data_IF_469512386554
#
_entry.id   IF_469512386554
#
_cell.length_a   1.000
_cell.length_b   1.000
_cell.length_c   1.000
_cell.angle_alpha   90.00
_cell.angle_beta   90.00
_cell.angle_gamma   90.00
#
_symmetry.space_group_name_H-M   'P 1'
#
loop_
_entity.id
_entity.type
_entity.pdbx_description
1 polymer ?
#
# COMPACT_ATOMS: atom_id res chain seq x y z
N UNK A 1 -36.10 -22.87 -64.29
CA UNK A 1 -36.15 -23.86 -63.20
C UNK A 1 -34.73 -23.81 -62.61
N UNK A 2 -34.90 -23.40 -61.64
CA UNK A 2 -33.36 -23.75 -60.29
C UNK A 2 -32.49 -22.38 -60.48
N UNK A 3 -31.60 -22.32 -59.24
CA UNK A 3 -32.14 -21.76 -57.84
C UNK A 3 -31.09 -20.76 -57.30
N UNK A 4 -31.35 -19.94 -56.40
CA UNK A 4 -30.65 -18.99 -55.76
C UNK A 4 -29.61 -20.02 -54.92
N UNK A 5 -28.86 -19.59 -54.29
CA UNK A 5 -27.87 -19.59 -53.51
C UNK A 5 -27.41 -18.73 -52.76
N UNK A 6 -28.13 -18.63 -51.27
CA UNK A 6 -28.08 -17.54 -50.32
C UNK A 6 -26.42 -17.96 -49.69
N UNK A 7 -25.47 -17.02 -49.80
CA UNK A 7 -24.02 -17.37 -49.00
C UNK A 7 -24.42 -16.64 -47.37
N UNK A 8 -24.11 -17.59 -46.61
CA UNK A 8 -24.46 -17.18 -45.24
C UNK A 8 -22.70 -17.25 -44.95
N UNK A 9 -22.65 -16.13 -44.78
CA UNK A 9 -21.00 -14.70 -43.89
C UNK A 9 -21.57 -15.80 -42.59
N UNK A 10 -20.87 -16.76 -42.35
CA UNK A 10 -20.41 -17.08 -40.48
C UNK A 10 -19.31 -16.16 -40.06
N UNK A 11 -20.05 -15.00 -39.07
CA UNK A 11 -19.22 -14.33 -38.18
C UNK A 11 -18.48 -15.58 -37.26
N UNK A 12 -17.34 -15.39 -37.41
CA UNK A 12 -16.34 -16.07 -36.00
C UNK A 12 -16.13 -15.03 -35.21
N UNK A 13 -17.18 -15.51 -34.05
CA UNK A 13 -16.04 -14.89 -33.13
C UNK A 13 -15.54 -14.87 -32.11
N UNK A 14 -14.06 -14.29 -31.93
CA UNK A 14 -12.78 -15.06 -31.39
C UNK A 14 -13.29 -14.41 -29.66
N UNK A 15 -13.42 -15.37 -29.12
CA UNK A 15 -13.90 -15.04 -27.63
C UNK A 15 -12.41 -15.82 -27.09
N UNK A 16 -11.60 -14.70 -27.14
CA UNK A 16 -9.94 -15.05 -26.28
C UNK A 16 -10.35 -14.91 -24.73
N UNK A 17 -10.07 -16.08 -24.20
CA UNK A 17 -9.94 -16.59 -22.66
C UNK A 17 -8.87 -17.90 -22.77
N UNK A 18 -7.89 -17.08 -22.08
CA UNK A 18 -7.20 -17.93 -21.78
C UNK A 18 -5.52 -18.28 -22.28
N UNK A 19 -5.10 -17.62 -22.01
CA UNK A 19 -3.18 -17.42 -22.37
C UNK A 19 -2.88 -19.03 -22.51
N UNK A 20 -2.74 -19.38 -23.93
CA UNK A 20 -1.89 -20.11 -24.10
C UNK A 20 -0.28 -18.96 -24.41
N UNK A 21 0.66 -19.34 -23.39
CA UNK A 21 2.15 -18.23 -23.90
C UNK A 21 2.73 -19.28 -25.12
N UNK A 22 3.13 -18.90 -26.31
CA UNK A 22 3.27 -19.55 -26.65
C UNK A 22 4.91 -19.38 -26.82
N UNK A 23 5.65 -20.17 -25.81
CA UNK A 23 6.47 -20.49 -25.52
C UNK A 23 7.73 -20.26 -25.87
N UNK A 24 7.71 -18.93 -26.91
CA UNK A 24 8.81 -18.85 -28.02
C UNK A 24 8.77 -17.34 -28.50
N UNK A 25 7.92 -16.46 -28.21
CA UNK A 25 7.78 -15.77 -28.16
C UNK A 25 8.31 -14.15 -27.31
N UNK A 26 9.32 -13.52 -27.38
CA UNK A 26 9.59 -12.84 -26.02
C UNK A 26 8.76 -11.83 -26.24
N UNK A 27 8.12 -11.73 -24.58
CA UNK A 27 7.17 -10.34 -24.36
C UNK A 27 7.31 -9.34 -24.55
N UNK A 28 6.16 -9.22 -24.97
CA UNK A 28 6.01 -7.49 -25.54
C UNK A 28 6.04 -6.28 -24.61
N UNK A 29 6.47 -5.72 -24.98
CA UNK A 29 6.90 -4.35 -23.91
C UNK A 29 5.40 -3.64 -24.01
N UNK A 30 4.47 -4.17 -22.65
CA UNK A 30 3.41 -2.90 -22.95
C UNK A 30 3.85 -1.39 -23.06
N UNK A 31 5.31 -0.90 -22.34
CA UNK A 31 5.00 0.36 -22.01
C UNK A 31 6.74 0.62 -21.31
N UNK A 32 7.35 1.65 -21.40
CA UNK A 32 8.49 1.83 -20.45
C UNK A 32 8.38 3.17 -19.90
N UNK A 33 9.36 3.08 -18.82
CA UNK A 33 9.35 4.61 -18.12
C UNK A 33 11.06 4.83 -17.77
N UNK A 34 11.55 6.04 -18.28
CA UNK A 34 13.02 6.23 -18.31
C UNK A 34 12.52 7.20 -16.28
N UNK A 35 13.41 6.72 -15.71
CA UNK A 35 13.58 7.19 -14.48
C UNK A 35 15.32 8.06 -14.16
N UNK A 36 15.35 8.93 -13.34
CA UNK A 36 16.30 10.10 -13.69
C UNK A 36 16.60 10.42 -12.18
N UNK A 37 17.86 10.31 -11.49
CA UNK A 37 18.29 10.93 -10.66
C UNK A 37 18.61 11.77 -10.25
N UNK A 38 17.86 12.55 -10.02
CA UNK A 38 18.23 14.13 -9.27
C UNK A 38 18.95 14.53 -8.28
N UNK A 39 20.29 14.61 -8.52
CA UNK A 39 21.21 14.94 -7.60
C UNK A 39 22.65 14.39 -8.31
N UNK A 40 24.14 14.23 -7.11
CA UNK A 40 25.09 13.10 -7.62
C UNK A 40 24.49 11.83 -7.90
N UNK A 41 25.73 10.95 -8.57
CA UNK A 41 25.22 10.04 -9.14
C UNK A 41 25.83 8.87 -7.51
N UNK A 42 24.87 7.80 -7.78
CA UNK A 42 24.97 6.86 -6.46
C UNK A 42 26.04 5.83 -6.69
N UNK A 43 27.28 5.50 -5.93
CA UNK A 43 28.26 4.76 -5.61
C UNK A 43 27.97 3.43 -5.22
N UNK A 44 26.72 3.41 -4.38
CA UNK A 44 26.48 2.07 -4.01
C UNK A 44 26.08 0.67 -4.96
N UNK A 45 26.80 -0.15 -4.40
CA UNK A 45 26.50 -1.91 -4.98
C UNK A 45 25.17 -2.00 -5.44
N UNK A 46 24.54 -2.56 -6.12
CA UNK A 46 23.38 -3.72 -5.81
C UNK A 46 22.05 -2.53 -5.92
N UNK A 47 22.04 -1.37 -6.70
CA UNK A 47 20.93 -0.61 -6.65
C UNK A 47 20.10 -0.86 -7.64
N UNK A 48 19.03 -0.72 -7.48
CA UNK A 48 17.89 -1.09 -7.82
C UNK A 48 17.22 -0.07 -8.36
N UNK A 49 16.44 0.40 -9.25
CA UNK A 49 14.91 1.14 -9.21
C UNK A 49 13.82 0.51 -9.81
N UNK A 50 12.52 0.50 -8.82
CA UNK A 50 11.45 -0.17 -9.03
C UNK A 50 10.39 0.24 -8.64
N UNK A 51 8.56 -0.72 -8.85
CA UNK A 51 7.69 -0.14 -8.72
C UNK A 51 7.32 0.05 -7.50
N UNK A 52 6.95 0.63 -6.43
CA UNK A 52 5.95 0.15 -5.58
C UNK A 52 4.41 0.36 -5.54
N UNK A 53 3.69 -0.81 -6.15
CA UNK A 53 2.17 -0.42 -6.20
C UNK A 53 1.77 -0.44 -5.02
N UNK A 54 0.68 0.53 -4.77
CA UNK A 54 -0.59 1.15 -3.99
C UNK A 54 -1.02 -0.41 -3.29
N UNK A 55 -1.14 -0.56 -1.71
CA UNK A 55 -2.47 -1.38 -1.20
C UNK A 55 -3.10 -0.67 -1.02
N UNK A 56 -4.89 -0.50 -1.03
CA UNK A 56 -5.69 -0.18 -0.35
C UNK A 56 -5.47 0.52 1.09
N UNK A 57 -5.37 1.76 1.31
CA UNK A 57 -5.03 2.37 2.36
C UNK A 57 -6.61 1.52 3.66
N UNK A 58 -6.18 1.47 4.59
CA UNK A 58 -6.58 0.37 5.61
C UNK A 58 -6.98 1.30 6.89
N UNK A 59 -8.28 1.79 7.10
CA UNK A 59 -8.24 2.24 8.47
C UNK A 59 -8.74 1.81 9.41
N UNK A 60 -8.10 1.68 10.66
CA UNK A 60 -7.93 1.18 11.93
C UNK A 60 -8.83 2.38 13.23
N UNK A 61 -9.72 2.12 13.51
CA UNK A 61 -10.51 3.43 13.88
C UNK A 61 -9.65 3.81 15.03
N UNK A 62 -9.09 3.07 15.83
CA UNK A 62 -8.46 3.87 17.04
C UNK A 62 -7.39 4.92 16.37
N UNK A 63 -6.53 4.52 14.90
CA UNK A 63 -5.82 5.39 14.93
C UNK A 63 -6.37 7.14 14.06
N UNK A 64 -8.12 6.58 13.33
CA UNK A 64 -8.45 7.27 13.07
C UNK A 64 -8.65 8.55 14.17
N UNK A 65 -9.20 8.11 15.50
CA UNK A 65 -9.44 8.95 16.65
C UNK A 65 -8.25 9.30 17.30
N UNK A 66 -7.16 8.51 17.41
CA UNK A 66 -5.81 8.77 18.18
C UNK A 66 -4.63 9.10 17.78
N UNK A 67 -4.46 8.81 16.49
CA UNK A 67 -3.27 8.77 15.79
C UNK A 67 -3.13 10.04 14.97
N UNK A 68 -1.41 10.26 14.27
CA UNK A 68 -1.33 11.42 13.75
C UNK A 68 -1.90 11.59 12.47
N UNK A 69 -2.21 12.83 12.56
CA UNK A 69 -3.21 13.24 10.62
C UNK A 69 -2.59 14.72 11.02
N UNK A 70 -2.24 15.02 9.56
CA UNK A 70 -2.32 16.18 8.73
C UNK A 70 -3.21 17.29 8.59
N UNK A 71 -4.33 16.57 8.91
CA UNK A 71 -5.54 17.78 9.40
C UNK A 71 -5.64 18.06 10.59
N UNK A 72 -4.63 17.86 11.91
CA UNK A 72 -4.63 18.52 12.89
C UNK A 72 -3.15 17.95 13.36
N UNK A 73 -2.57 19.29 13.08
CA UNK A 73 -0.96 18.85 13.52
C UNK A 73 -0.99 19.74 14.82
N UNK A 74 -1.71 19.92 15.63
CA UNK A 74 -1.38 20.18 16.90
C UNK A 74 -1.66 19.22 18.03
N UNK A 75 -2.10 17.43 17.11
CA UNK A 75 -2.87 16.61 18.34
C UNK A 75 -1.09 15.93 18.97
N UNK A 76 -1.98 15.49 20.07
CA UNK A 76 -0.34 15.21 20.97
C UNK A 76 -1.00 13.67 20.65
N UNK A 77 0.20 12.75 19.82
CA UNK A 77 -0.19 11.64 19.75
C UNK A 77 1.15 11.15 20.62
N UNK A 78 0.56 9.97 21.55
CA UNK A 78 1.27 9.67 22.58
C UNK A 78 1.01 8.11 22.54
N UNK A 79 1.42 7.39 23.85
CA UNK A 79 1.23 5.90 23.78
C UNK A 79 1.13 4.83 23.12
N UNK A 80 0.22 4.18 23.01
CA UNK A 80 -0.12 2.98 21.39
C UNK A 80 -0.47 4.16 20.42
N UNK A 81 -0.75 4.83 20.28
CA UNK A 81 -0.97 5.27 19.12
C UNK A 81 0.20 6.17 18.25
N UNK A 82 1.08 6.81 19.42
CA UNK A 82 2.26 7.17 19.18
C UNK A 82 3.24 5.59 18.54
N UNK A 83 2.58 4.72 18.66
CA UNK A 83 3.59 3.42 18.55
C UNK A 83 3.37 2.87 17.58
N UNK A 84 2.27 2.84 17.06
CA UNK A 84 1.62 1.91 16.21
C UNK A 84 0.89 2.84 15.28
N UNK A 85 0.04 3.92 15.15
CA UNK A 85 -0.31 4.47 14.54
C UNK A 85 0.54 4.93 13.35
N UNK A 86 0.11 4.67 11.94
CA UNK A 86 0.36 5.64 10.93
C UNK A 86 -0.18 6.37 10.49
N UNK A 87 0.32 7.44 9.60
CA UNK A 87 -0.37 8.72 8.82
C UNK A 87 -1.61 8.14 8.00
N UNK A 88 -2.52 8.45 7.79
CA UNK A 88 -3.79 7.97 7.22
C UNK A 88 -2.93 8.28 5.43
N UNK A 89 -2.60 9.43 5.23
CA UNK A 89 -2.21 10.47 4.14
C UNK A 89 -0.83 9.60 3.34
N UNK A 90 0.21 8.88 4.32
CA UNK A 90 0.95 8.18 3.29
C UNK A 90 0.41 7.06 2.48
N UNK A 91 1.48 7.13 1.47
CA UNK A 91 1.62 5.78 1.13
C UNK A 91 1.97 4.78 1.59
N UNK A 92 0.66 3.55 0.96
CA UNK A 92 1.06 2.26 1.54
C UNK A 92 1.60 1.07 0.74
N UNK A 93 2.70 0.47 0.75
CA UNK A 93 3.14 -0.08 -0.41
C UNK A 93 1.96 -1.72 -0.05
N UNK A 94 1.55 -1.95 -0.94
CA UNK A 94 1.72 -3.64 -0.95
C UNK A 94 2.33 -4.54 -1.81
N UNK A 95 2.66 -4.73 -3.38
CA UNK A 95 4.06 -5.33 -3.66
C UNK A 95 4.72 -4.33 -4.91
N UNK A 96 6.05 -4.65 -4.75
CA UNK A 96 7.19 -4.55 -5.64
C UNK A 96 6.25 -5.01 -7.10
N UNK A 97 6.30 -4.00 -8.32
CA UNK A 97 6.33 -4.05 -9.43
C UNK A 97 8.04 -5.07 -9.94
N UNK A 98 8.10 -3.98 -11.24
CA UNK A 98 9.15 -4.78 -11.88
C UNK A 98 10.54 -4.05 -11.31
N UNK A 99 11.18 -4.10 -11.56
CA UNK A 99 12.63 -3.84 -10.81
C UNK A 99 14.24 -4.16 -12.01
N UNK A 100 14.73 -2.83 -12.22
CA UNK A 100 16.24 -3.31 -12.71
C UNK A 100 17.19 -2.69 -12.05
N UNK A 101 18.17 -3.40 -12.74
CA UNK A 101 19.87 -2.65 -12.08
C UNK A 101 19.87 -1.43 -12.66
N UNK A 102 20.41 -0.56 -11.19
CA UNK A 102 21.06 0.83 -11.35
C UNK A 102 22.34 0.65 -11.91
N UNK A 103 23.08 0.87 -12.50
CA UNK A 103 24.30 0.75 -12.44
C UNK A 103 25.14 1.67 -11.68
N UNK A 104 25.98 1.87 -10.69
CA UNK A 104 26.60 2.49 -9.87
C UNK A 104 27.28 3.65 -10.95
N UNK A 105 27.30 5.09 -10.59
CA UNK A 105 27.22 5.64 -11.17
C UNK A 105 26.71 6.90 -12.34
N UNK A 106 25.61 5.34 -12.75
CA UNK A 106 24.75 6.35 -13.94
C UNK A 106 23.49 6.51 -13.16
N UNK A 107 23.27 7.80 -13.65
CA UNK A 107 22.12 8.72 -13.20
C UNK A 107 20.52 8.63 -14.49
N UNK A 108 20.51 7.38 -14.93
CA UNK A 108 19.43 7.16 -15.35
C UNK A 108 19.45 5.70 -15.48
N UNK A 109 18.08 5.20 -15.68
CA UNK A 109 17.47 3.83 -16.09
C UNK A 109 16.15 3.78 -16.74
N UNK A 110 16.08 2.76 -17.58
CA UNK A 110 14.67 2.48 -17.98
C UNK A 110 14.24 0.99 -17.46
N UNK A 111 12.71 1.21 -16.77
CA UNK A 111 12.13 0.46 -16.56
C UNK A 111 10.71 -0.61 -17.76
N UNK A 112 10.96 -1.48 -17.87
CA UNK A 112 10.08 -1.88 -19.29
C UNK A 112 8.99 -2.57 -18.50
N UNK A 113 8.07 -2.48 -18.57
CA UNK A 113 6.83 -3.30 -18.15
C UNK A 113 6.11 -4.33 -19.31
N UNK A 114 6.43 -5.42 -18.78
CA UNK A 114 6.11 -6.55 -20.14
C UNK A 114 4.66 -7.47 -19.82
N UNK A 115 4.32 -6.66 -18.35
CA UNK A 115 2.87 -7.27 -17.60
C UNK A 115 2.26 -6.34 -16.76
N UNK A 116 0.87 -6.34 -16.75
CA UNK A 116 0.16 -5.67 -16.15
C UNK A 116 0.46 -5.69 -14.51
N UNK A 117 0.16 -4.83 -13.99
CA UNK A 117 -0.42 -4.70 -12.55
C UNK A 117 -0.75 -6.21 -12.03
N UNK A 118 -0.47 -6.53 -10.69
CA UNK A 118 -1.52 -7.87 -10.39
C UNK A 118 -3.09 -7.32 -9.77
N UNK A 119 -3.52 -8.36 -10.03
CA UNK A 119 -5.11 -7.86 -9.53
C UNK A 119 -5.08 -7.93 -7.88
N UNK A 120 -4.23 -7.88 -7.08
CA UNK A 120 -4.15 -7.63 -5.73
C UNK A 120 -3.99 -6.43 -5.76
N UNK A 121 -3.41 -5.42 -6.34
CA UNK A 121 -3.26 -4.04 -6.38
C UNK A 121 -3.91 -3.08 -7.56
N UNK A 122 -5.26 -3.73 -7.96
CA UNK A 122 -6.02 -2.88 -8.95
C UNK A 122 -7.10 -2.59 -8.03
N UNK A 123 -7.87 -1.55 -7.88
CA UNK A 123 -8.67 -1.46 -7.40
C UNK A 123 -9.92 -0.93 -7.98
N UNK A 124 -10.97 -1.01 -7.87
CA UNK A 124 -12.51 -0.52 -8.39
C UNK A 124 -12.68 -1.66 -8.91
N UNK A 125 -14.14 -1.25 -9.60
CA UNK A 125 -15.12 -2.31 -10.11
C UNK A 125 -14.63 -3.09 -11.63
N UNK A 126 -15.15 -4.21 -12.42
CA UNK A 126 -14.31 -4.80 -13.21
C UNK A 126 -13.89 -4.19 -14.57
N UNK A 127 -15.03 -3.03 -14.83
CA UNK A 127 -15.03 -2.40 -15.76
C UNK A 127 -14.07 -1.24 -15.70
N UNK A 128 -13.94 -0.84 -14.61
CA UNK A 128 -13.04 0.50 -14.60
C UNK A 128 -11.98 0.50 -13.27
N UNK A 129 -10.99 -0.20 -13.25
CA UNK A 129 -9.82 -0.53 -12.05
C UNK A 129 -8.55 0.57 -12.25
N UNK A 130 -8.05 0.69 -11.10
CA UNK A 130 -6.74 1.81 -11.09
C UNK A 130 -5.67 0.74 -9.95
N UNK A 131 -4.19 0.88 -10.38
CA UNK A 131 -3.42 1.34 -9.86
C UNK A 131 -2.47 2.20 -9.59
N UNK A 132 -2.44 2.46 -8.17
CA UNK A 132 -1.67 3.78 -8.26
C UNK A 132 0.40 2.91 -7.87
N UNK A 133 1.42 3.37 -8.34
CA UNK A 133 2.88 2.91 -8.24
C UNK A 133 3.56 4.46 -7.46
N UNK A 134 4.30 4.25 -6.80
CA UNK A 134 5.80 5.00 -6.25
C UNK A 134 6.96 4.70 -6.98
N UNK A 135 7.73 4.90 -7.55
CA UNK A 135 9.17 4.50 -8.17
C UNK A 135 10.15 5.02 -7.17
N UNK A 136 10.56 3.82 -7.08
CA UNK A 136 11.45 3.42 -5.89
C UNK A 136 12.96 3.47 -6.24
N UNK A 137 14.01 3.77 -5.82
CA UNK A 137 15.68 3.38 -5.42
C UNK A 137 15.74 2.86 -4.55
N UNK A 138 16.38 1.68 -4.37
CA UNK A 138 16.49 0.65 -3.07
C UNK A 138 18.18 -0.26 -3.18
N UNK A 139 18.82 -0.61 -2.19
CA UNK A 139 20.02 -1.09 -2.57
C UNK A 139 19.49 -2.68 -2.01
N UNK A 140 19.52 -3.35 -3.32
CA UNK A 140 19.70 -4.70 -2.92
C UNK A 140 20.46 -5.99 -1.94
N UNK A 141 20.11 -5.80 -0.85
CA UNK A 141 21.36 -6.04 -0.42
C UNK A 141 21.28 -7.60 -0.25
N UNK A 142 20.34 -8.45 -0.44
CA UNK A 142 20.58 -10.07 -0.86
C UNK A 142 20.86 -10.46 -1.90
N UNK A 143 20.85 -9.71 -2.69
CA UNK A 143 20.70 -10.07 -4.46
C UNK A 143 19.72 -10.89 -4.86
N UNK A 144 18.33 -10.50 -4.34
CA UNK A 144 17.25 -10.97 -4.86
C UNK A 144 16.73 -10.61 -5.78
N UNK A 145 16.67 -9.53 -6.29
CA UNK A 145 15.94 -8.62 -7.12
C UNK A 145 15.09 -7.72 -6.52
N UNK A 146 14.49 -8.20 -5.34
CA UNK A 146 13.33 -7.47 -5.48
C UNK A 146 13.55 -6.01 -3.57
N UNK A 147 12.60 -6.04 -3.24
CA UNK A 147 12.56 -5.29 -2.17
C UNK A 147 11.72 -5.78 -0.96
N UNK A 148 12.37 -6.33 -0.08
CA UNK A 148 11.45 -7.07 1.08
C UNK A 148 10.69 -6.03 2.00
N UNK A 149 9.38 -6.60 1.24
CA UNK A 149 8.19 -5.66 2.25
C UNK A 149 8.26 -6.51 3.27
N UNK A 150 7.75 -5.34 4.27
CA UNK A 150 7.90 -5.83 5.63
C UNK A 150 5.96 -5.76 6.78
N UNK A 151 5.75 -6.30 7.39
CA UNK A 151 4.52 -6.27 8.01
C UNK A 151 4.91 -6.04 9.86
N UNK A 152 3.78 -5.41 10.28
CA UNK A 152 3.65 -5.39 11.73
C UNK A 152 4.04 -7.16 12.02
N UNK A 153 4.50 -7.17 13.45
CA UNK A 153 4.87 -8.12 14.16
C UNK A 153 3.54 -8.81 14.53
N UNK A 154 3.35 -10.26 13.52
CA UNK A 154 2.29 -10.80 13.62
C UNK A 154 2.06 -11.53 15.16
N UNK A 155 1.14 -12.02 15.93
CA UNK A 155 0.85 -12.35 17.43
C UNK A 155 1.20 -13.84 17.36
N UNK A 156 2.83 -13.81 17.65
CA UNK A 156 3.33 -15.26 17.74
C UNK A 156 4.87 -15.83 17.09
N UNK A 157 4.94 -14.36 16.03
CA UNK A 157 6.06 -14.27 15.37
C UNK A 157 7.45 -14.44 16.06
N UNK A 158 7.81 -14.74 17.25
CA UNK A 158 8.92 -15.19 17.79
C UNK A 158 9.73 -16.28 17.22
N UNK A 159 9.91 -15.97 15.85
CA UNK A 159 10.78 -16.73 15.40
C UNK A 159 12.41 -16.37 16.35
N UNK A 160 13.47 -17.22 15.58
CA UNK A 160 14.79 -16.91 16.36
C UNK A 160 15.51 -15.97 16.39
N UNK A 161 15.44 -15.26 14.99
CA UNK A 161 15.94 -13.77 14.65
C UNK A 161 15.10 -12.88 15.55
N UNK A 162 16.20 -12.15 16.49
CA UNK A 162 15.56 -11.09 16.73
C UNK A 162 15.30 -9.62 16.16
N UNK A 163 14.43 -9.12 16.85
CA UNK A 163 14.50 -7.97 15.86
C UNK A 163 15.37 -6.56 15.40
N UNK A 164 16.54 -7.21 16.09
CA UNK A 164 17.98 -6.34 16.09
C UNK A 164 18.23 -7.06 14.72
N UNK A 165 18.35 -8.23 14.49
CA UNK A 165 18.22 -8.97 13.10
C UNK A 165 17.70 -8.63 11.77
N UNK A 166 16.51 -8.43 12.38
CA UNK A 166 15.81 -8.35 11.22
C UNK A 166 15.73 -6.68 10.43
N UNK A 167 16.08 -5.87 11.68
CA UNK A 167 16.41 -4.46 11.23
C UNK A 167 18.10 -4.11 10.72
N UNK A 168 18.79 -5.17 10.87
CA UNK A 168 20.02 -5.38 9.63
C UNK A 168 19.86 -5.74 8.39
N UNK A 169 19.17 -6.38 8.31
CA UNK A 169 18.69 -6.94 6.53
C UNK A 169 17.51 -6.05 5.71
N UNK A 170 17.55 -4.89 7.06
CA UNK A 170 16.55 -3.51 6.16
C UNK A 170 17.65 -3.26 4.57
N UNK A 171 16.78 -3.55 3.41
CA UNK A 171 16.73 -2.76 2.36
C UNK A 171 16.90 -1.06 2.26
N UNK A 172 17.72 -0.38 2.47
CA UNK A 172 17.35 1.01 2.52
C UNK A 172 16.83 1.14 1.04
N UNK A 173 15.69 2.33 1.06
CA UNK A 173 15.21 3.05 -0.05
C UNK A 173 15.65 4.23 0.09
N UNK A 174 16.36 4.84 -0.89
CA UNK A 174 17.33 5.82 -1.03
C UNK A 174 16.52 7.37 -1.99
N UNK A 175 15.36 6.73 -2.77
CA UNK A 175 14.78 8.21 -3.52
C UNK A 175 13.07 7.26 -3.54
N UNK A 176 12.73 7.95 -3.43
CA UNK A 176 10.79 7.97 -4.22
C UNK A 176 10.15 9.20 -4.88
N UNK A 177 9.65 8.41 -5.50
CA UNK A 177 8.44 9.49 -6.41
C UNK A 177 6.98 9.84 -5.46
N UNK A 178 7.05 9.39 -4.08
CA UNK A 178 6.06 9.90 -3.35
C UNK A 178 6.00 9.27 -2.42
N UNK A 179 5.79 9.57 -1.21
CA UNK A 179 5.76 9.20 0.45
C UNK A 179 4.40 9.07 1.01
N UNK A 180 3.95 10.71 0.44
CA UNK A 180 2.37 11.08 1.49
C UNK A 180 1.68 12.08 -0.05
N UNK A 181 0.46 11.72 0.63
CA UNK A 181 -0.22 12.63 0.22
C UNK A 181 -0.37 14.58 -0.07
N UNK A 182 0.03 13.97 1.25
CA UNK A 182 0.37 15.54 1.56
C UNK A 182 1.01 16.65 0.94
N UNK A 183 1.86 15.84 -0.11
CA UNK A 183 2.99 16.68 -0.79
C UNK A 183 2.60 16.62 -2.08
N UNK A 184 3.43 17.47 -2.99
CA UNK A 184 3.65 17.10 -4.48
C UNK A 184 3.80 15.70 -4.64
N UNK A 185 3.54 14.94 -5.74
CA UNK A 185 3.59 13.04 -5.86
C UNK A 185 3.50 13.59 -7.55
N UNK A 186 4.85 12.43 -7.93
CA UNK A 186 4.61 11.99 -9.43
C UNK A 186 4.12 10.80 -8.87
N UNK A 187 3.02 10.07 -9.42
CA UNK A 187 2.62 8.64 -9.37
C UNK A 187 2.89 8.22 -10.97
N UNK A 188 2.86 6.75 -10.83
CA UNK A 188 3.14 5.92 -11.41
C UNK A 188 1.55 5.38 -11.67
N UNK A 189 0.74 5.01 -12.59
CA UNK A 189 -0.79 4.51 -12.86
C UNK A 189 -0.89 4.12 -13.90
N UNK A 190 -1.80 2.98 -13.83
CA UNK A 190 -2.48 2.01 -14.70
C UNK A 190 -3.96 1.79 -14.41
N UNK A 191 -4.32 2.21 -15.50
CA UNK A 191 -5.93 2.14 -16.00
C UNK A 191 -6.76 1.15 -16.17
N UNK A 192 -7.18 0.62 -15.76
CA UNK A 192 -7.97 -0.06 -16.86
C UNK A 192 -9.55 0.09 -16.93
N UNK A 193 -10.39 0.88 -18.30
CA UNK A 193 -11.63 1.48 -18.39
C UNK A 193 -11.60 3.28 -18.06
N UNK A 194 -12.36 3.80 -17.18
CA UNK A 194 -12.65 5.03 -16.75
C UNK A 194 -12.03 5.08 -15.71
N UNK A 195 -11.83 6.43 -15.76
CA UNK A 195 -11.49 6.48 -14.35
C UNK A 195 -12.44 7.23 -13.46
N UNK A 196 -12.80 6.63 -12.19
CA UNK A 196 -13.60 6.99 -11.12
C UNK A 196 -13.17 7.99 -10.34
N UNK A 197 -14.09 9.58 -10.51
CA UNK A 197 -14.01 10.00 -9.73
C UNK A 197 -14.04 10.56 -8.29
N UNK A 198 -15.07 9.57 -7.94
CA UNK A 198 -15.60 9.23 -6.83
C UNK A 198 -14.71 8.65 -6.33
N UNK A 199 -13.99 7.68 -6.81
CA UNK A 199 -13.10 6.78 -5.62
C UNK A 199 -12.52 7.60 -4.83
N UNK A 200 -12.09 7.20 -3.32
CA UNK A 200 -11.30 7.63 -2.75
C UNK A 200 -9.71 7.19 -2.53
N UNK A 201 -9.87 5.67 -3.64
CA UNK A 201 -8.62 5.37 -3.72
C UNK A 201 -7.31 6.22 -4.26
N UNK A 202 -6.42 6.64 -3.24
CA UNK A 202 -5.58 7.52 -3.46
C UNK A 202 -6.09 8.82 -4.12
N UNK A 203 -6.92 9.99 -3.83
CA UNK A 203 -7.35 10.61 -3.92
C UNK A 203 -6.27 11.94 -4.90
N UNK A 204 -7.16 12.34 -6.05
CA UNK A 204 -6.64 13.74 -6.07
C UNK A 204 -7.03 15.22 -5.64
N UNK A 205 -6.33 16.18 -4.90
CA UNK A 205 -7.01 17.17 -4.99
C UNK A 205 -8.19 17.67 -5.50
N UNK A 206 -9.13 18.37 -5.16
CA UNK A 206 -10.88 18.42 -5.69
C UNK A 206 -10.61 19.35 -6.76
N UNK A 207 -9.83 20.41 -7.19
CA UNK A 207 -9.67 20.91 -8.33
C UNK A 207 -8.90 20.18 -9.73
N UNK A 208 -8.44 18.98 -9.59
CA UNK A 208 -8.15 18.12 -10.14
C UNK A 208 -8.67 17.85 -11.56
N UNK A 209 -8.63 18.66 -12.35
CA UNK A 209 -9.72 18.45 -13.84
C UNK A 209 -8.97 17.26 -14.93
N UNK A 210 -7.46 17.48 -14.41
CA UNK A 210 -6.97 15.76 -15.68
C UNK A 210 -6.54 14.68 -14.85
N UNK A 211 -7.75 13.94 -15.08
CA UNK A 211 -7.78 12.37 -15.34
C UNK A 211 -6.77 11.56 -15.79
N UNK A 212 -6.28 10.41 -15.26
CA UNK A 212 -5.28 9.43 -15.79
C UNK A 212 -6.51 8.65 -16.69
N UNK A 213 -5.33 8.76 -17.56
CA UNK A 213 -6.49 7.64 -19.45
C UNK A 213 -5.90 6.30 -19.34
N UNK A 214 -6.61 5.83 -19.74
CA UNK A 214 -6.56 4.31 -19.66
C UNK A 214 -5.23 3.37 -20.51
N UNK A 215 -4.29 2.43 -19.54
CA UNK A 215 -3.02 1.98 -19.93
C UNK A 215 -2.28 3.53 -18.85
N UNK A 216 -0.90 2.73 -19.02
CA UNK A 216 -0.29 3.02 -18.66
C UNK A 216 0.72 4.83 -18.36
N UNK A 217 0.48 5.47 -17.50
CA UNK A 217 0.80 7.33 -17.33
C UNK A 217 1.37 7.79 -16.10
N UNK A 218 2.06 8.86 -16.21
CA UNK A 218 2.46 9.70 -15.40
C UNK A 218 1.40 10.75 -14.88
N UNK A 219 1.00 10.64 -13.29
CA UNK A 219 0.14 11.99 -13.14
C UNK A 219 0.70 12.26 -11.77
N UNK A 220 1.21 13.84 -12.20
CA UNK A 220 1.37 14.41 -11.29
C UNK A 220 0.23 15.27 -10.61
N UNK A 221 0.47 15.43 -9.26
CA UNK A 221 -0.59 15.55 -8.69
C UNK A 221 -0.25 16.68 -7.01
N UNK A 222 -0.52 17.84 -7.01
CA UNK A 222 -0.14 18.46 -5.70
C UNK A 222 -1.08 18.10 -4.10
N UNK A 223 0.02 18.38 -3.50
CA UNK A 223 -0.71 17.96 -1.87
C UNK A 223 -2.42 18.03 -1.79
N UNK A 224 -2.47 17.17 -1.01
CA UNK A 224 -4.20 16.88 -1.32
C UNK A 224 -4.56 17.75 -0.21
N UNK A 225 -3.77 18.28 1.01
CA UNK A 225 -4.45 19.15 1.71
C UNK A 225 -3.95 21.13 1.27
N UNK A 226 -3.33 21.02 -0.06
CA UNK A 226 -3.27 22.56 -0.73
C UNK A 226 -4.10 22.77 -1.48
N UNK A 227 -4.98 23.58 -0.93
CA UNK A 227 -5.89 24.41 -1.71
C UNK A 227 -5.95 24.66 -3.59
N UNK A 228 -4.98 25.10 -3.20
CA UNK A 228 -4.20 25.29 -4.86
C UNK A 228 -3.78 24.26 -5.89
N UNK A 229 -3.38 23.15 -4.79
CA UNK A 229 -2.88 21.74 -5.86
C UNK A 229 -3.74 21.84 -7.16
N UNK A 230 -3.12 22.13 -8.09
CA UNK A 230 -3.38 21.12 -9.57
C UNK A 230 -3.03 19.52 -9.62
N UNK A 231 -3.58 19.12 -10.86
CA UNK A 231 -2.82 17.84 -11.27
C UNK A 231 -2.79 17.62 -12.75
N UNK A 232 -1.87 16.83 -13.11
CA UNK A 232 -1.43 16.84 -14.53
C UNK A 232 -1.35 15.28 -15.26
N UNK A 233 -2.34 15.07 -16.36
CA UNK A 233 -1.40 13.64 -16.92
C UNK A 233 -0.54 13.81 -17.66
N UNK A 234 0.65 12.78 -17.92
CA UNK A 234 1.77 13.08 -18.57
C UNK A 234 1.82 11.59 -19.26
N UNK A 235 2.49 11.49 -20.15
CA UNK A 235 3.06 10.33 -21.16
C UNK A 235 3.99 9.33 -19.86
N UNK A 236 4.42 8.19 -20.07
CA UNK A 236 5.35 7.83 -19.61
C UNK A 236 6.70 8.21 -20.33
N UNK A 237 6.92 8.83 -21.69
CA UNK A 237 7.89 8.84 -22.38
C UNK A 237 8.57 10.26 -21.94
N UNK A 238 8.08 10.65 -21.09
CA UNK A 238 9.14 12.24 -20.81
C UNK A 238 9.83 11.74 -19.33
N UNK A 239 9.51 10.75 -18.58
CA UNK A 239 10.55 10.26 -17.62
C UNK A 239 9.84 10.40 -16.38
N UNK A 240 10.62 10.14 -15.15
CA UNK A 240 10.51 10.79 -14.11
C UNK A 240 11.59 11.00 -13.21
N UNK A 241 11.76 12.21 -12.74
CA UNK A 241 12.95 12.69 -11.94
C UNK A 241 12.71 12.07 -9.87
N UNK A 242 13.74 11.51 -10.21
CA UNK A 242 13.54 11.03 -8.61
C UNK A 242 14.63 12.41 -7.64
N UNK A 243 14.19 12.47 -6.38
CA UNK A 243 15.38 13.30 -5.59
C UNK A 243 15.66 12.11 -4.71
N UNK A 244 17.64 11.85 -4.50
CA UNK A 244 18.09 11.17 -3.32
C UNK A 244 17.66 11.87 -1.83
N UNK A 245 17.28 10.95 -0.80
CA UNK A 245 16.69 11.70 0.53
C UNK A 245 17.41 10.55 1.51
N UNK A 246 16.68 11.45 2.85
CA UNK A 246 17.26 10.47 4.02
C UNK A 246 16.76 9.38 4.12
N UNK A 247 17.68 8.10 3.82
CA UNK A 247 16.95 6.53 4.00
C UNK A 247 15.55 6.30 5.16
N UNK A 248 16.24 7.21 6.49
CA UNK A 248 15.12 7.25 7.34
C UNK A 248 13.72 8.18 7.10
N UNK A 249 13.11 8.56 6.16
CA UNK A 249 12.33 9.17 5.62
C UNK A 249 11.76 8.64 4.28
N UNK A 250 12.08 7.10 4.22
CA UNK A 250 11.71 6.25 3.61
C UNK A 250 11.36 4.99 4.33
N UNK A 251 11.49 4.65 4.90
CA UNK A 251 11.56 3.34 6.12
C UNK A 251 10.18 3.01 6.20
N UNK A 252 8.96 3.96 6.28
CA UNK A 252 7.62 3.54 5.92
C UNK A 252 6.99 2.78 4.74
N UNK A 253 7.92 3.45 3.77
CA UNK A 253 7.86 2.68 2.26
C UNK A 253 8.23 1.47 2.27
N UNK A 254 8.74 0.62 3.11
CA UNK A 254 8.62 -0.87 3.47
C UNK A 254 8.03 -1.46 4.13
N UNK A 255 6.64 -0.71 4.26
CA UNK A 255 5.98 -1.13 5.68
C UNK A 255 4.57 -1.81 4.80
N UNK A 256 4.14 -2.83 4.49
CA UNK A 256 2.68 -2.89 4.39
C UNK A 256 1.80 -3.26 5.45
N UNK A 257 0.51 -2.93 4.84
CA UNK A 257 -0.77 -3.05 6.02
C UNK A 257 -0.96 -4.50 5.55
N UNK A 258 -1.62 -4.68 7.24
CA UNK A 258 -2.36 -6.27 7.16
C UNK A 258 -3.82 -5.65 7.29
N UNK A 259 -5.03 -6.22 6.51
CA UNK A 259 -6.07 -5.72 6.69
C UNK A 259 -6.74 -6.58 8.17
N UNK A 260 -6.46 -8.04 8.35
CA UNK A 260 -6.64 -8.60 9.42
C UNK A 260 -6.24 -7.46 10.87
N UNK A 261 -5.62 -6.54 10.62
CA UNK A 261 -5.27 -5.49 11.86
C UNK A 261 -6.58 -4.79 12.01
N UNK A 262 -7.30 -4.38 11.01
CA UNK A 262 -8.26 -3.36 11.00
C UNK A 262 -9.14 -3.42 12.05
N UNK A 263 -9.87 -4.78 12.61
CA UNK A 263 -11.01 -5.07 13.02
C UNK A 263 -10.50 -6.08 14.31
N UNK A 264 -11.64 -5.59 15.46
CA UNK A 264 -11.59 -6.01 16.71
C UNK A 264 -11.31 -7.17 16.83
N UNK A 265 -10.34 -7.91 17.39
CA UNK A 265 -10.36 -9.60 17.92
C UNK A 265 -10.34 -10.02 19.41
N UNK A 266 -10.82 -11.24 19.19
CA UNK A 266 -11.09 -11.81 20.67
C UNK A 266 -9.50 -11.76 21.12
N UNK A 267 -10.25 -11.67 22.51
CA UNK A 267 -8.84 -11.49 22.97
C UNK A 267 -7.76 -13.64 23.60
N UNK A 268 -6.95 -13.54 23.19
CA UNK A 268 -6.63 -15.06 22.85
C UNK A 268 -5.40 -15.39 24.06
N UNK A 269 -4.69 -14.53 24.82
CA UNK A 269 -3.79 -14.56 25.51
C UNK A 269 -3.29 -13.53 26.11
N UNK A 270 -2.67 -13.85 27.32
CA UNK A 270 -2.02 -12.33 28.15
C UNK A 270 -0.95 -11.76 26.86
N UNK A 271 -0.73 -10.50 26.76
CA UNK A 271 -0.17 -10.03 26.23
C UNK A 271 1.22 -9.48 27.12
N UNK A 272 2.22 -10.06 26.13
CA UNK A 272 3.63 -9.36 26.87
C UNK A 272 4.45 -8.41 26.19
N UNK A 273 5.25 -7.24 26.89
CA UNK A 273 5.96 -6.77 26.11
C UNK A 273 5.56 -6.13 25.04
N UNK A 274 4.31 -5.34 25.41
CA UNK A 274 2.95 -4.58 24.18
C UNK A 274 2.50 -3.07 25.16
N UNK A 275 2.65 -2.09 24.15
CA UNK A 275 1.98 -0.69 24.96
C UNK A 275 0.83 -1.29 24.57
N UNK A 276 -0.45 -0.62 25.46
CA UNK A 276 -1.55 -0.19 25.47
C UNK A 276 -2.66 0.08 26.36
N UNK A 277 -3.45 0.82 26.16
CA UNK A 277 -4.48 1.50 26.19
C UNK A 277 -6.23 1.15 26.37
N UNK A 278 -6.28 1.92 27.07
CA UNK A 278 -8.08 1.43 27.39
C UNK A 278 -8.89 1.97 26.31
N UNK A 279 -10.03 1.90 25.58
CA UNK A 279 -11.09 2.32 24.98
C UNK A 279 -12.28 2.79 25.50
N UNK A 280 -12.89 3.56 25.25
CA UNK A 280 -14.43 4.09 26.37
C UNK A 280 -15.27 3.05 25.86
N UNK A 281 -15.08 2.22 25.16
CA UNK A 281 -16.05 0.73 25.07
C UNK A 281 -15.55 -0.39 25.86
N UNK A 282 -14.11 0.02 26.38
CA UNK A 282 -14.25 -1.13 27.49
C UNK A 282 -12.63 -2.12 26.48
N UNK A 283 -13.00 -1.84 25.16
CA UNK A 283 -11.85 -2.82 24.23
C UNK A 283 -9.77 -2.35 24.98
N UNK A 284 -9.26 -3.10 24.21
CA UNK A 284 -7.76 -2.62 24.27
C UNK A 284 -7.44 -2.45 23.10
N UNK A 285 -6.59 -0.98 23.15
CA UNK A 285 -5.77 -0.72 21.94
C UNK A 285 -4.18 -1.36 22.28
N UNK A 286 -3.77 -1.75 21.23
CA UNK A 286 -2.36 -2.23 21.27
C UNK A 286 -1.43 -2.21 20.67
N UNK A 287 -0.17 -1.72 20.76
CA UNK A 287 1.28 -1.73 19.99
C UNK A 287 1.99 -2.16 20.36
N UNK A 288 2.78 -3.06 19.43
CA UNK A 288 4.16 -3.73 19.65
C UNK A 288 5.47 -2.55 18.81
N UNK A 289 6.06 -1.76 20.55
CA UNK A 289 6.81 -0.61 19.35
C UNK A 289 8.16 -1.27 18.60
N UNK A 290 8.81 -2.27 18.98
CA UNK A 290 9.90 -3.31 18.73
C UNK A 290 9.54 -3.42 17.00
N UNK A 291 8.40 -3.34 16.75
CA UNK A 291 7.84 -3.58 15.35
C UNK A 291 8.49 -2.51 14.32
N UNK A 292 9.19 -3.52 13.13
CA UNK A 292 9.55 -2.51 12.42
C UNK A 292 8.40 -1.84 11.44
N UNK A 293 7.20 -2.29 11.60
CA UNK A 293 6.56 -1.20 11.28
C UNK A 293 5.05 -0.91 11.80
N UNK A 294 4.32 -0.05 11.78
CA UNK A 294 3.54 0.65 13.00
C UNK A 294 2.05 -0.49 12.78
N UNK A 295 1.46 -1.11 13.51
CA UNK A 295 0.38 -1.74 13.55
C UNK A 295 0.00 -1.35 15.10
N UNK A 296 -1.22 -1.10 14.91
CA UNK A 296 -2.14 -1.07 16.20
C UNK A 296 -3.24 -2.16 16.20
N UNK A 297 -3.69 -3.24 17.06
CA UNK A 297 -4.80 -3.81 16.79
C UNK A 297 -5.43 -3.92 18.44
N UNK A 298 -7.06 -3.89 18.12
CA UNK A 298 -7.83 -3.44 18.80
C UNK A 298 -8.20 -4.98 19.73
N UNK A 299 -8.17 -5.34 20.59
CA UNK A 299 -9.05 -6.58 20.95
C UNK A 299 -10.44 -5.65 21.76
N UNK A 300 -11.17 -6.90 21.33
CA UNK A 300 -12.76 -6.45 21.96
C UNK A 300 -13.31 -7.56 23.01
N UNK A 301 -13.60 -7.71 24.29
CA UNK A 301 -14.52 -8.99 24.77
C UNK A 301 -15.53 -9.34 23.99
N UNK A 302 -16.05 -8.42 23.02
CA UNK A 302 -16.76 -8.79 22.48
C UNK A 302 -17.13 -8.35 20.67
N UNK A 303 -17.64 -9.20 19.86
CA UNK A 303 -17.80 -8.50 18.27
C UNK A 303 -17.58 -9.92 17.38
N UNK A 304 -17.37 -9.30 15.77
CA UNK A 304 -17.09 -10.48 15.05
C UNK A 304 -16.26 -10.11 14.05
N UNK A 305 -15.73 -11.26 13.19
CA UNK A 305 -14.46 -10.96 12.36
C UNK A 305 -14.47 -10.10 11.54
N UNK A 306 -15.84 -9.89 10.95
CA UNK A 306 -15.92 -9.23 9.48
C UNK A 306 -16.44 -8.02 9.68
N UNK A 307 -17.70 -8.16 10.62
CA UNK A 307 -18.43 -6.94 11.03
C UNK A 307 -17.85 -6.18 12.14
N UNK A 308 -17.39 -4.68 12.34
CA UNK A 308 -17.79 -3.98 13.40
C UNK A 308 -18.62 -4.04 14.30
N UNK A 309 -20.33 -3.70 13.73
CA UNK A 309 -21.27 -3.51 14.12
C UNK A 309 -22.53 -4.57 14.34
N UNK A 310 -22.18 -6.02 14.65
CA UNK A 310 -23.04 -7.43 14.20
C UNK A 310 -23.63 -7.14 15.80
N UNK A 311 -25.01 -7.64 15.36
CA UNK A 311 -26.18 -7.93 16.19
C UNK A 311 -26.10 -9.33 16.90
N UNK A 312 -25.45 -10.03 16.19
CA UNK A 312 -25.00 -11.57 16.86
C UNK A 312 -23.64 -11.86 16.87
N UNK A 313 -23.02 -11.51 18.15
CA UNK A 313 -21.14 -12.03 18.28
C UNK A 313 -21.07 -13.03 17.83
N UNK A 314 -19.58 -12.85 17.28
CA UNK A 314 -18.93 -14.56 16.62
C UNK A 314 -18.40 -14.82 18.32
N UNK A 315 -17.91 -13.55 18.83
CA UNK A 315 -17.62 -13.59 20.23
C UNK A 315 -17.63 -12.93 21.48
N UNK A 316 -18.38 -13.55 22.65
CA UNK A 316 -18.76 -12.19 23.49
C UNK A 316 -18.33 -13.27 25.29
N UNK A 317 -17.03 -12.76 25.68
CA UNK A 317 -16.54 -12.77 26.91
C UNK A 317 -16.97 -11.55 28.04
N UNK A 318 -17.81 -11.21 28.23
CA UNK A 318 -17.95 -10.01 28.93
C UNK A 318 -18.29 -10.29 30.16
N UNK A 319 -18.88 -11.42 30.22
CA UNK A 319 -19.20 -12.52 31.37
C UNK A 319 -18.46 -13.29 32.03
N UNK A 320 -17.60 -13.22 30.82
CA UNK A 320 -16.11 -14.12 31.35
C UNK A 320 -14.58 -13.62 30.92
N UNK A 321 -14.45 -12.46 31.93
CA UNK A 321 -13.34 -11.48 31.46
C UNK A 321 -12.11 -12.41 31.63
N UNK A 322 -10.81 -12.49 30.70
CA UNK A 322 -10.18 -12.70 31.22
C UNK A 322 -9.25 -12.25 32.54
N UNK A 323 -8.79 -12.80 33.41
CA UNK A 323 -7.81 -12.19 34.36
C UNK A 323 -6.98 -11.12 34.17
N UNK A 324 -6.36 -11.36 32.95
CA UNK A 324 -5.27 -10.47 32.60
C UNK A 324 -6.18 -9.11 31.74
N UNK A 325 -6.89 -9.32 31.64
CA UNK A 325 -7.73 -8.15 30.90
C UNK A 325 -7.72 -6.69 32.00
N UNK A 326 -7.09 -5.68 31.28
CA UNK A 326 -6.58 -4.55 32.13
C UNK A 326 -7.87 -3.62 32.17
N UNK A 327 -8.24 -3.28 31.36
CA UNK A 327 -9.59 -2.30 31.51
C UNK A 327 -10.87 -2.79 32.47
N UNK A 328 -11.52 -1.62 32.94
CA UNK A 328 -13.14 -1.89 33.50
C UNK A 328 -13.66 -2.20 32.89
N UNK A 329 -14.69 -3.45 32.97
CA UNK A 329 -15.57 -3.37 32.23
C UNK A 329 -17.32 -3.43 32.62
N UNK A 330 -17.78 -2.17 32.69
CA UNK A 330 -18.98 -2.34 33.37
C UNK A 330 -19.88 -3.77 33.05
N UNK A 331 -20.60 -4.42 34.12
CA UNK A 331 -20.78 -5.20 33.82
C UNK A 331 -22.62 -4.94 33.42
N UNK A 332 -22.78 -5.96 32.28
CA UNK A 332 -24.63 -5.60 31.54
C UNK A 332 -25.40 -5.52 32.68
N UNK A 333 -26.40 -4.59 32.23
CA UNK A 333 -27.58 -4.64 33.20
C UNK A 333 -28.20 -5.51 32.31
N UNK A 334 -29.07 -6.77 32.82
CA UNK A 334 -29.76 -7.88 32.38
C UNK A 334 -30.86 -7.21 31.75
#
# INVERSE_FOLDING_TARGET
>A
MSRDWTASAALLSTLACGSVDDLGAEAETLASLEVRLAGPPLTVRNLRVGVLWAASPIFVPFCHEHGPTPLDPGRQVKGVAAAGCRDPFEFVPERLGPSVLLVPGETSVTISFERLPSPEVLVGPLESRIAYGSVVVFEDLDGNGDLDLRRGCGLGSRGPDSPRERRRAQEPILASSFTTLTAPQDRLVYLEGQFDADSNFYPGPSNCLDRPRPGFSRWLVGGLLDEGAECKTEPLAEGMDLRVGDPSAFENLACTQSSRESFSRPPRSRLEDVLFECTDDGSIAVAEPECDCPDVRVLSLRGCFDDAACSNPDWDLTNDVPEWWPCEVEPRRP
#
